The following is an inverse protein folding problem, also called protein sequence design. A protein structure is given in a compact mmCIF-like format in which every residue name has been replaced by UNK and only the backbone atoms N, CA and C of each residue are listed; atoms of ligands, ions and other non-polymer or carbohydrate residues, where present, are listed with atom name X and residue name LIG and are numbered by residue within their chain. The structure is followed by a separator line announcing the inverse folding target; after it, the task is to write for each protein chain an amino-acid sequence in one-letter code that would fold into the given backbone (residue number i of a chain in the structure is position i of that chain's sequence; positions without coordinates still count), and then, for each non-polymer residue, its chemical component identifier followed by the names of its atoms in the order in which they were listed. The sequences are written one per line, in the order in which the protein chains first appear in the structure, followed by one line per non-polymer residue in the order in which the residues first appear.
data_IF_700653408754
#
_entry.id   IF_700653408754
#
_cell.length_a   1.000
_cell.length_b   1.000
_cell.length_c   1.000
_cell.angle_alpha   90.00
_cell.angle_beta   90.00
_cell.angle_gamma   90.00
#
_symmetry.space_group_name_H-M   'P 1'
#
loop_
_entity.id
_entity.type
_entity.pdbx_description
1 polymer ?
#
# COMPACT_ATOMS: atom_id res chain seq x y z
N UNK A 1 -15.85 13.78 -4.47
CA UNK A 1 -15.72 13.93 -3.00
C UNK A 1 -13.85 13.66 -3.16
N UNK A 2 -13.31 14.68 -2.94
CA UNK A 2 -12.37 14.75 -2.78
C UNK A 2 -10.99 13.78 -1.70
N UNK A 3 -10.13 13.28 -2.35
CA UNK A 3 -9.34 12.50 -1.90
C UNK A 3 -8.96 12.34 0.35
N UNK A 4 -8.60 13.82 0.54
CA UNK A 4 -9.34 14.10 2.04
C UNK A 4 -10.41 13.45 2.42
N UNK A 5 -11.81 13.46 2.11
CA UNK A 5 -13.00 13.25 2.66
C UNK A 5 -13.10 11.49 2.36
N UNK A 6 -12.69 11.28 1.58
CA UNK A 6 -12.44 9.72 1.29
C UNK A 6 -11.65 9.26 2.47
N UNK A 7 -10.19 9.82 2.45
CA UNK A 7 -9.25 9.34 4.17
C UNK A 7 -10.41 9.52 5.27
N UNK A 8 -10.84 10.49 5.66
CA UNK A 8 -11.66 10.54 6.49
C UNK A 8 -12.87 9.60 6.71
N UNK A 9 -13.26 9.17 5.60
CA UNK A 9 -14.07 7.69 5.88
C UNK A 9 -13.73 6.47 5.95
N UNK A 10 -12.49 6.32 5.66
CA UNK A 10 -11.65 5.01 6.28
C UNK A 10 -11.08 5.37 7.68
N UNK A 11 -10.86 6.47 8.12
CA UNK A 11 -10.27 7.00 9.26
C UNK A 11 -11.55 6.14 10.02
N UNK A 12 -13.08 6.98 9.70
CA UNK A 12 -14.25 6.56 10.47
C UNK A 12 -15.00 5.05 10.30
N UNK A 13 -14.07 4.53 9.48
CA UNK A 13 -14.52 2.87 9.55
C UNK A 13 -15.37 2.58 8.08
N UNK A 14 -15.80 3.92 7.30
CA UNK A 14 -16.74 3.41 6.78
C UNK A 14 -15.96 2.89 5.36
N UNK A 15 -15.66 1.68 4.89
CA UNK A 15 -14.88 1.21 4.34
C UNK A 15 -15.73 1.07 3.05
N UNK A 16 -17.14 0.66 2.87
CA UNK A 16 -17.72 0.43 1.31
C UNK A 16 -18.42 1.79 0.71
N UNK A 17 -18.15 2.89 1.95
CA UNK A 17 -18.84 4.01 0.90
C UNK A 17 -16.71 4.79 0.71
N UNK A 18 -15.91 4.22 0.82
CA UNK A 18 -14.95 5.08 0.94
C UNK A 18 -14.42 4.32 -0.34
N UNK A 19 -14.98 2.90 -0.23
CA UNK A 19 -14.62 2.16 -2.05
C UNK A 19 -15.15 2.55 -2.91
N UNK A 20 -16.43 2.61 -2.78
CA UNK A 20 -17.23 3.51 -3.88
C UNK A 20 -17.00 4.73 -3.90
N UNK A 21 -16.52 5.34 -3.45
CA UNK A 21 -16.00 6.75 -3.70
C UNK A 21 -14.45 6.91 -4.77
N UNK A 22 -14.00 5.54 -3.85
CA UNK A 22 -12.49 5.69 -4.74
C UNK A 22 -12.95 5.22 -6.51
N UNK A 23 -13.69 4.48 -6.50
CA UNK A 23 -14.14 3.75 -7.98
C UNK A 23 -14.54 4.45 -9.13
N UNK A 24 -15.07 5.75 -8.41
CA UNK A 24 -15.92 6.59 -9.44
C UNK A 24 -14.46 7.73 -9.75
N UNK A 25 -13.28 7.49 -9.43
CA UNK A 25 -12.23 8.09 -9.72
C UNK A 25 -11.90 7.57 -11.12
N UNK A 26 -11.96 6.41 -11.50
CA UNK A 26 -11.70 6.15 -12.47
C UNK A 26 -10.20 5.59 -13.01
N UNK A 27 -10.09 5.32 -14.14
CA UNK A 27 -8.93 4.77 -14.32
C UNK A 27 -7.65 5.83 -14.43
N UNK A 28 -7.85 7.19 -14.36
CA UNK A 28 -6.64 8.52 -14.56
C UNK A 28 -5.95 7.86 -12.64
N UNK A 29 -6.72 7.93 -12.09
CA UNK A 29 -6.15 7.66 -10.86
C UNK A 29 -5.15 6.72 -10.38
N UNK A 30 -4.98 5.66 -11.08
CA UNK A 30 -4.62 4.13 -10.91
C UNK A 30 -3.15 4.66 -10.76
N UNK A 31 -2.39 5.20 -11.62
CA UNK A 31 -1.36 5.59 -11.18
C UNK A 31 -0.68 6.88 -10.09
N UNK A 32 -2.00 7.59 -9.67
CA UNK A 32 -1.68 8.44 -8.73
C UNK A 32 -1.42 8.07 -7.08
N UNK A 33 -0.52 8.36 -6.66
CA UNK A 33 0.27 7.94 -5.29
C UNK A 33 -0.96 8.35 -4.07
N UNK A 34 -1.54 9.36 -4.15
CA UNK A 34 -2.39 9.43 -2.83
C UNK A 34 -3.73 8.14 -3.13
N UNK A 35 -4.15 7.93 -4.62
CA UNK A 35 -5.21 6.95 -4.76
C UNK A 35 -4.78 5.45 -3.69
N UNK A 36 -3.65 5.17 -4.49
CA UNK A 36 -3.01 4.19 -4.28
C UNK A 36 -2.95 4.14 -2.25
N UNK A 37 -1.97 4.60 -1.88
CA UNK A 37 -2.05 5.04 -0.71
C UNK A 37 -3.48 4.87 0.29
N UNK A 38 -4.54 5.79 -0.31
CA UNK A 38 -5.76 5.06 0.37
C UNK A 38 -6.13 3.68 0.29
N UNK A 39 -6.18 3.25 -0.96
CA UNK A 39 -6.33 1.66 -1.50
C UNK A 39 -5.61 0.77 -0.40
N UNK A 40 -4.62 0.96 -0.24
CA UNK A 40 -3.87 0.49 0.73
C UNK A 40 -4.63 0.56 2.00
N UNK A 41 -4.81 1.15 2.69
CA UNK A 41 -5.34 1.99 4.11
C UNK A 41 -6.56 1.01 4.49
N UNK A 42 -7.56 0.61 2.90
CA UNK A 42 -8.59 0.16 3.02
C UNK A 42 -8.04 -1.81 3.34
N UNK A 43 -7.63 -1.97 2.57
CA UNK A 43 -6.81 -3.37 2.15
C UNK A 43 -6.09 -3.59 3.86
N UNK A 44 -5.96 -2.77 4.52
CA UNK A 44 -4.96 -2.93 6.33
C UNK A 44 -5.85 -3.08 6.67
N UNK A 45 -6.79 -2.07 6.59
CA UNK A 45 -8.19 -2.50 7.96
C UNK A 45 -8.47 -3.60 7.58
N UNK A 46 -8.88 -4.08 6.37
CA UNK A 46 -9.41 -5.48 6.42
C UNK A 46 -8.78 -6.62 6.68
N UNK A 47 -7.21 -6.40 6.90
CA UNK A 47 -6.28 -7.13 7.30
C UNK A 47 -5.68 -8.12 6.22
N UNK A 48 -5.77 -7.48 4.77
CA UNK A 48 -5.40 -8.02 3.72
C UNK A 48 -3.77 -7.73 3.44
N UNK A 49 -3.11 -8.05 3.96
CA UNK A 49 -2.32 -7.38 4.54
C UNK A 49 -0.66 -7.40 3.15
N UNK A 50 -0.77 -8.54 2.82
CA UNK A 50 0.51 -8.44 1.43
C UNK A 50 0.21 -7.82 0.29
N UNK A 51 -1.48 -7.56 0.14
CA UNK A 51 -2.22 -6.97 -0.94
C UNK A 51 -1.95 -5.50 -0.62
N UNK A 52 -1.93 -5.08 0.38
CA UNK A 52 -1.86 -3.81 1.13
C UNK A 52 -0.29 -3.40 0.66
N UNK A 53 0.60 -4.23 1.45
CA UNK A 53 2.33 -3.57 0.81
C UNK A 53 2.49 -3.92 -0.64
N UNK A 54 1.72 -4.72 -1.57
CA UNK A 54 2.07 -4.66 -2.96
C UNK A 54 1.73 -3.20 -3.38
N UNK A 55 0.18 -2.46 -3.14
CA UNK A 55 -0.10 -1.54 -3.04
C UNK A 55 0.70 -0.56 -3.13
N UNK A 56 0.75 -0.24 -1.88
CA UNK A 56 2.02 0.81 -1.21
C UNK A 56 3.76 0.35 -2.00
N UNK A 57 4.01 -0.30 -2.24
CA UNK A 57 5.25 -0.67 -3.08
C UNK A 57 5.17 -0.10 -4.07
N UNK A 58 4.36 -0.19 -4.61
CA UNK A 58 3.73 0.68 -6.54
C UNK A 58 3.14 1.98 -5.99
N UNK A 59 2.92 2.55 -5.36
CA UNK A 59 2.83 3.94 -5.17
C UNK A 59 3.64 4.71 -4.81
N UNK A 60 5.04 3.72 -4.47
CA UNK A 60 6.16 3.85 -3.97
C UNK A 60 7.27 4.31 -5.17
N UNK A 61 6.51 3.55 -6.31
CA UNK A 61 7.71 4.11 -7.33
C UNK A 61 7.15 5.16 -8.13
N UNK A 62 5.85 5.62 -7.70
CA UNK A 62 5.35 6.84 -8.77
C UNK A 62 6.18 7.89 -7.82
N UNK A 63 5.82 8.29 -6.90
CA UNK A 63 6.30 8.95 -5.18
C UNK A 63 6.29 8.71 -3.98
N UNK A 64 7.99 9.06 -3.58
CA UNK A 64 8.35 8.23 -2.24
C UNK A 64 8.01 9.14 -1.01
N UNK A 65 6.82 8.59 -0.31
CA UNK A 65 6.45 9.03 0.86
C UNK A 65 6.64 8.83 2.06
N UNK A 66 7.12 9.40 2.63
CA UNK A 66 6.96 8.60 4.65
C UNK A 66 5.92 7.71 4.83
N UNK A 67 4.54 7.82 4.75
CA UNK A 67 3.45 7.14 4.78
C UNK A 67 3.73 6.24 4.27
N UNK A 68 4.17 6.10 3.13
CA UNK A 68 3.68 4.96 2.38
C UNK A 68 4.82 3.96 3.40
N UNK A 69 6.45 4.25 3.71
CA UNK A 69 7.16 3.75 4.38
C UNK A 69 6.32 3.18 5.50
N UNK A 70 5.48 3.91 6.44
CA UNK A 70 5.57 4.44 7.62
C UNK A 70 4.43 2.97 7.61
N UNK A 71 3.15 2.94 6.50
CA UNK A 71 2.17 1.66 6.53
C UNK A 71 3.12 0.30 6.02
N UNK A 72 4.10 0.37 5.48
CA UNK A 72 4.13 -0.44 5.46
C UNK A 72 5.11 -1.52 6.66
N UNK A 73 6.36 -0.52 7.40
CA UNK A 73 6.33 -1.09 8.02
C UNK A 73 5.58 -1.13 9.45
N UNK A 74 4.60 -0.34 9.63
CA UNK A 74 3.46 -1.14 10.37
C UNK A 74 2.86 -2.38 10.14
N UNK A 75 2.67 -2.67 8.61
CA UNK A 75 2.50 -4.16 8.83
C UNK A 75 2.99 -4.89 8.99
N UNK A 76 4.45 -5.12 8.90
CA UNK A 76 5.27 -5.86 8.96
C UNK A 76 5.54 -6.16 10.73
N UNK A 77 5.04 -5.08 11.25
CA UNK A 77 5.39 -5.39 12.78
C UNK A 77 3.72 -6.01 13.32
N UNK A 78 3.07 -6.03 12.48
CA UNK A 78 2.06 -6.24 12.40
C UNK A 78 2.05 -7.95 12.77
N UNK A 79 2.49 -8.49 11.29
CA UNK A 79 2.64 -10.13 11.17
C UNK A 79 3.99 -10.82 11.69
N UNK A 80 4.62 -10.11 12.51
CA UNK A 80 5.77 -10.19 13.11
C UNK A 80 7.23 -10.33 12.42
N UNK A 81 7.54 -9.57 11.70
CA UNK A 81 8.91 -9.64 11.04
C UNK A 81 9.05 -7.93 11.58
N UNK A 82 9.59 -7.97 13.17
CA UNK A 82 10.02 -6.24 13.16
C UNK A 82 11.52 -6.34 13.09
N UNK A 83 11.92 -6.94 12.50
CA UNK A 83 13.72 -7.04 11.88
C UNK A 83 13.43 -6.15 10.36
N UNK A 84 12.86 -6.40 9.33
CA UNK A 84 12.02 -5.68 8.53
C UNK A 84 11.26 -4.82 8.64
N UNK A 85 10.36 -4.81 9.33
CA UNK A 85 9.69 -3.23 9.96
C UNK A 85 11.06 -2.51 9.83
N UNK A 86 12.02 -2.29 10.97
CA UNK A 86 12.99 -1.25 11.35
C UNK A 86 13.76 -0.96 9.99
N UNK A 87 14.17 -2.08 8.98
CA UNK A 87 15.00 -1.87 7.96
C UNK A 87 14.23 -0.69 6.88
N UNK A 88 12.75 -0.57 6.61
CA UNK A 88 11.80 -0.02 6.21
C UNK A 88 11.93 1.37 6.59
N UNK A 89 12.37 1.38 8.18
CA UNK A 89 12.17 3.34 8.62
C UNK A 89 13.47 3.14 8.93
N UNK A 90 14.65 2.71 8.36
CA UNK A 90 15.91 2.97 8.16
C UNK A 90 16.27 3.29 6.80
N UNK A 91 16.31 5.04 6.38
CA UNK A 91 16.50 5.42 5.24
C UNK A 91 18.39 4.97 4.35
N UNK A 92 19.11 4.47 5.51
CA UNK A 92 19.96 4.01 5.08
C UNK A 92 19.25 2.32 4.51
N UNK A 93 18.98 1.99 4.80
CA UNK A 93 18.55 0.17 4.73
C UNK A 93 17.71 0.37 3.99
N UNK A 94 16.69 1.25 3.73
CA UNK A 94 15.17 0.91 2.70
C UNK A 94 15.50 0.65 1.64
N UNK A 95 16.34 0.85 1.13
CA UNK A 95 16.20 0.52 -0.42
C UNK A 95 16.64 -0.81 -0.54
N UNK A 96 17.76 -1.34 -0.06
CA UNK A 96 17.81 -3.12 -0.42
C UNK A 96 16.57 -3.42 0.17
N UNK A 97 16.02 -2.95 1.27
CA UNK A 97 14.89 -3.65 1.82
C UNK A 97 13.74 -3.87 1.13
N UNK A 98 13.20 -2.68 0.34
CA UNK A 98 12.27 -2.41 -0.82
C UNK A 98 12.47 -3.22 -1.93
N UNK A 99 13.91 -3.65 -2.34
CA UNK A 99 14.17 -3.92 -3.62
C UNK A 99 14.13 -5.56 -3.71
N UNK A 100 14.29 -6.50 -2.22
CA UNK A 100 13.99 -7.41 -1.90
C UNK A 100 12.35 -7.80 -1.43
N UNK A 101 11.64 -7.05 -1.25
CA UNK A 101 10.02 -7.13 -1.10
C UNK A 101 9.28 -6.67 -2.88
N UNK A 102 10.07 -6.16 -3.35
CA UNK A 102 9.48 -6.07 -4.40
C UNK A 102 9.81 -7.43 -5.84
N UNK A 103 10.91 -7.77 -5.24
CA UNK A 103 11.02 -9.46 -5.76
C UNK A 103 10.67 -10.48 -5.23
N UNK A 104 10.55 -10.28 -4.48
CA UNK A 104 9.61 -11.50 -3.52
C UNK A 104 7.95 -11.39 -3.91
N UNK A 105 7.60 -10.28 -3.55
CA UNK A 105 5.81 -10.27 -4.27
C UNK A 105 5.57 -10.03 -5.62
N UNK A 106 6.46 -9.07 -6.05
CA UNK A 106 6.28 -8.99 -7.54
C UNK A 106 6.25 -10.07 -8.04
N UNK A 107 6.87 -10.96 -7.79
CA UNK A 107 6.99 -12.11 -8.59
C UNK A 107 6.08 -13.06 -9.06
N UNK A 108 5.61 -13.32 -7.19
CA UNK A 108 4.32 -14.04 -7.06
C UNK A 108 3.12 -13.87 -8.09
N UNK A 109 2.37 -12.08 -7.33
CA UNK A 109 1.48 -11.34 -8.46
C UNK A 109 1.72 -11.28 -10.13
N UNK A 110 2.92 -11.18 -10.69
CA UNK A 110 3.54 -11.39 -11.97
C UNK A 110 2.99 -13.02 -12.57
N UNK A 111 3.32 -13.92 -11.70
CA UNK A 111 3.15 -15.74 -11.76
C UNK A 111 1.89 -15.62 -11.94
N UNK A 112 0.94 -15.56 -10.92
CA UNK A 112 -0.64 -15.56 -10.98
C UNK A 112 -1.14 -15.04 -12.29
N UNK A 113 -0.55 -13.45 -12.61
CA UNK A 113 -1.11 -12.91 -13.78
C UNK A 113 -0.92 -13.68 -15.32
N UNK A 114 0.24 -14.10 -15.54
CA UNK A 114 1.08 -14.99 -16.59
C UNK A 114 0.02 -16.05 -16.74
N UNK A 115 -0.16 -16.66 -15.81
CA UNK A 115 -1.04 -18.53 -16.07
C UNK A 115 -2.54 -17.64 -16.83
N UNK A 116 -3.02 -16.51 -16.45
CA UNK A 116 -4.00 -16.25 -16.99
C UNK A 116 -4.00 -15.82 -18.62
#
# INVERSE_FOLDING_TARGET
MKMQEIDKLINNNQLNKAQLELSKLGEDFFKDTEYLYLRSKIFYIKKLYYIAIDTLLTASEFEEKDKIYNLIAKIYNIIGNKDLSKKILDSNLRLEAVNSLKDELGGIYRRDQQKN
#
